data_IF_212449344873
#
_entry.id   IF_212449344873
#
_cell.length_a   1.000
_cell.length_b   1.000
_cell.length_c   1.000
_cell.angle_alpha   90.00
_cell.angle_beta   90.00
_cell.angle_gamma   90.00
#
_symmetry.space_group_name_H-M   'P 1'
#
loop_
_entity.id
_entity.type
_entity.pdbx_description
1 polymer ?
#
# COMPACT_ATOMS: atom_id res chain seq x y z
N UNK A 1 -2.72 -11.73 16.98
CA UNK A 1 -3.68 -10.84 17.14
C UNK A 1 -4.98 -10.30 18.02
N UNK A 2 -5.98 -11.51 17.67
CA UNK A 2 -6.99 -11.13 18.55
C UNK A 2 -6.46 -10.78 20.59
N UNK A 3 -5.41 -11.38 20.85
CA UNK A 3 -4.73 -11.86 21.78
C UNK A 3 -4.38 -10.19 22.50
N UNK A 4 -3.42 -9.45 21.42
CA UNK A 4 -3.13 -8.13 21.36
C UNK A 4 -3.94 -7.17 21.49
N UNK A 5 -4.71 -7.56 20.71
CA UNK A 5 -6.32 -6.05 20.29
C UNK A 5 -6.91 -6.02 22.32
N UNK A 6 -7.15 -7.54 22.62
CA UNK A 6 -7.50 -7.48 23.67
C UNK A 6 -6.49 -6.81 24.99
N UNK A 7 -5.33 -7.35 24.78
CA UNK A 7 -4.66 -6.79 25.90
C UNK A 7 -4.10 -5.28 25.66
N UNK A 8 -4.32 -4.42 24.42
CA UNK A 8 -4.16 -3.34 24.17
C UNK A 8 -5.51 -2.19 24.45
N UNK A 9 -6.57 -2.73 23.97
CA UNK A 9 -8.25 -2.56 24.51
C UNK A 9 -8.32 -2.34 26.11
N UNK A 10 -7.46 -3.67 26.87
CA UNK A 10 -7.71 -3.10 28.55
C UNK A 10 -6.24 -2.76 28.93
N UNK A 11 -5.25 -2.26 28.43
CA UNK A 11 -4.74 -1.55 28.87
C UNK A 11 -5.03 0.28 28.44
N UNK A 12 -5.79 0.62 27.50
CA UNK A 12 -6.05 1.78 26.75
C UNK A 12 -7.34 2.12 28.03
N UNK A 13 -8.41 1.45 28.26
CA UNK A 13 -9.43 1.65 28.92
C UNK A 13 -9.41 1.66 30.19
N UNK A 14 -8.69 0.75 30.80
CA UNK A 14 -8.35 0.45 32.39
C UNK A 14 -7.13 1.63 33.30
N UNK A 15 -5.98 1.79 32.13
CA UNK A 15 -4.55 2.59 32.78
C UNK A 15 -4.52 4.07 31.75
N UNK A 16 -4.65 3.98 30.72
CA UNK A 16 -4.15 5.40 30.22
C UNK A 16 -5.23 6.05 29.87
N UNK A 17 -6.26 5.74 29.53
CA UNK A 17 -7.35 6.72 28.99
C UNK A 17 -8.79 6.34 30.41
N UNK A 18 -8.83 5.90 31.16
CA UNK A 18 -9.49 5.63 32.27
C UNK A 18 -11.47 6.23 31.73
N UNK A 19 -11.26 7.47 31.20
CA UNK A 19 -12.08 8.62 31.56
C UNK A 19 -12.87 8.91 30.05
N UNK A 20 -12.02 8.03 28.76
CA UNK A 20 -12.29 7.36 27.58
C UNK A 20 -13.51 6.30 27.11
N UNK A 21 -14.06 6.25 26.57
CA UNK A 21 -14.69 5.27 25.85
C UNK A 21 -13.98 4.58 25.26
N UNK A 22 -13.76 3.32 25.22
CA UNK A 22 -12.38 2.55 24.15
C UNK A 22 -13.70 1.92 23.27
N UNK A 23 -13.57 1.62 22.15
CA UNK A 23 -14.31 0.35 21.78
C UNK A 23 -13.30 -0.46 21.02
N UNK A 24 -13.56 -1.92 20.87
CA UNK A 24 -12.36 -2.87 20.48
C UNK A 24 -13.48 -3.61 19.15
N UNK A 25 -12.48 -4.23 18.04
CA UNK A 25 -12.89 -4.56 16.86
C UNK A 25 -11.99 -5.55 16.35
N UNK A 26 -12.42 -7.05 15.99
CA UNK A 26 -11.69 -7.76 15.48
C UNK A 26 -12.50 -8.70 14.46
N UNK A 27 -11.46 -9.24 14.40
CA UNK A 27 -12.05 -10.43 12.82
C UNK A 27 -12.88 -11.35 13.57
N UNK A 28 -12.60 -11.80 14.29
CA UNK A 28 -14.05 -13.25 15.13
C UNK A 28 -15.34 -12.41 15.75
N UNK A 29 -15.31 -10.85 15.47
CA UNK A 29 -16.98 -10.17 15.73
C UNK A 29 -17.55 -10.50 14.53
N UNK A 30 -19.01 -10.86 14.80
CA UNK A 30 -20.06 -11.24 13.92
C UNK A 30 -19.84 -9.98 12.85
N UNK A 31 -20.29 -9.66 11.49
CA UNK A 31 -20.48 -8.71 10.54
C UNK A 31 -21.38 -7.65 11.17
N UNK A 32 -22.63 -7.78 12.03
CA UNK A 32 -23.76 -7.13 12.51
C UNK A 32 -23.13 -6.41 13.79
N UNK A 33 -22.40 -7.00 14.19
CA UNK A 33 -21.99 -6.33 15.67
C UNK A 33 -20.42 -5.42 15.17
N UNK A 34 -19.75 -5.52 14.05
CA UNK A 34 -18.88 -5.17 13.98
C UNK A 34 -19.25 -3.94 13.44
N UNK A 35 -20.45 -3.69 12.26
CA UNK A 35 -21.04 -2.88 11.56
C UNK A 35 -21.86 -1.56 13.34
N UNK A 36 -22.36 -2.48 14.33
CA UNK A 36 -22.75 -1.26 15.89
C UNK A 36 -21.72 -0.97 16.02
N UNK A 37 -20.59 -1.13 16.29
CA UNK A 37 -19.17 -0.67 17.07
C UNK A 37 -18.59 0.27 15.82
N UNK A 38 -18.73 -0.03 14.41
CA UNK A 38 -18.23 1.39 13.93
C UNK A 38 -19.50 2.16 14.00
N UNK A 39 -20.73 2.33 13.97
CA UNK A 39 -21.31 3.56 13.53
C UNK A 39 -21.35 3.82 15.10
N UNK A 40 -21.23 3.17 16.29
CA UNK A 40 -20.92 3.79 17.30
C UNK A 40 -19.76 5.12 17.50
N UNK A 41 -18.50 4.56 16.89
CA UNK A 41 -17.58 5.32 16.65
C UNK A 41 -17.83 6.42 16.00
N UNK A 42 -18.33 6.15 14.80
CA UNK A 42 -18.90 7.41 13.88
C UNK A 42 -19.55 8.40 14.31
N UNK A 43 -20.72 7.85 15.40
CA UNK A 43 -21.21 8.74 16.08
C UNK A 43 -20.90 9.31 17.03
N UNK A 44 -19.47 9.11 17.40
CA UNK A 44 -18.63 9.70 18.68
C UNK A 44 -19.61 9.06 20.21
N UNK A 45 -20.26 7.75 19.73
CA UNK A 45 -20.51 7.14 21.03
C UNK A 45 -18.83 6.59 21.99
N UNK A 46 -18.23 6.15 21.02
CA UNK A 46 -16.65 5.90 21.64
C UNK A 46 -15.83 6.67 21.06
N UNK A 47 -14.27 7.04 21.88
CA UNK A 47 -13.44 7.57 21.42
C UNK A 47 -12.75 7.46 21.27
N UNK A 48 -11.87 6.19 21.41
CA UNK A 48 -11.13 5.35 20.66
C UNK A 48 -11.62 3.70 20.23
N UNK A 49 -11.21 3.70 19.20
CA UNK A 49 -11.34 2.17 18.61
C UNK A 49 -10.03 1.54 18.67
N UNK A 50 -10.18 0.71 19.25
CA UNK A 50 -8.51 -0.13 18.85
C UNK A 50 -9.31 -1.75 17.85
N UNK A 51 -8.07 -1.97 16.93
CA UNK A 51 -8.77 -3.14 16.19
C UNK A 51 -7.70 -3.71 15.59
N UNK A 52 -7.84 -4.54 15.15
CA UNK A 52 -6.82 -5.21 13.60
C UNK A 52 -7.18 -4.78 12.37
N UNK A 53 -6.54 -4.97 12.00
CA UNK A 53 -6.37 -4.25 10.48
C UNK A 53 -7.73 -4.94 9.72
N UNK A 54 -8.51 -5.35 10.13
CA UNK A 54 -10.22 -5.51 9.67
C UNK A 54 -10.78 -3.88 9.00
N UNK A 55 -10.16 -3.10 9.62
CA UNK A 55 -10.51 -1.70 9.38
C UNK A 55 -10.30 -1.53 7.64
N UNK A 56 -9.71 -2.25 6.83
CA UNK A 56 -8.83 -2.14 5.94
C UNK A 56 -9.54 -1.88 4.96
N UNK A 57 -11.02 -2.08 4.54
CA UNK A 57 -11.78 -1.71 3.88
C UNK A 57 -13.53 -0.96 4.01
N UNK A 58 -13.60 0.01 3.42
CA UNK A 58 -15.38 -0.06 3.14
C UNK A 58 -15.52 1.08 4.53
N UNK A 59 -14.65 1.26 5.50
CA UNK A 59 -14.88 2.19 7.09
C UNK A 59 -14.70 3.51 6.87
N UNK A 60 -15.68 4.33 5.93
CA UNK A 60 -15.04 6.02 6.40
C UNK A 60 -15.36 6.50 7.73
N UNK A 61 -14.61 7.18 8.32
CA UNK A 61 -14.48 7.93 9.77
C UNK A 61 -14.39 9.32 9.89
N UNK A 62 -14.91 10.32 9.31
CA UNK A 62 -14.53 11.58 9.14
C UNK A 62 -14.13 12.45 10.09
N UNK A 63 -14.72 11.72 11.41
CA UNK A 63 -14.01 12.52 12.78
C UNK A 63 -12.86 11.93 13.48
N UNK A 64 -12.75 10.77 12.74
CA UNK A 64 -11.22 10.10 13.38
C UNK A 64 -10.27 11.17 12.76
N UNK A 65 -9.26 11.45 13.59
CA UNK A 65 -8.28 12.47 13.40
C UNK A 65 -7.10 12.37 13.83
N UNK A 66 -6.93 10.58 14.88
CA UNK A 66 -5.50 10.16 14.87
C UNK A 66 -5.48 8.81 14.45
N UNK A 67 -4.51 8.55 13.70
CA UNK A 67 -4.43 6.99 13.56
C UNK A 67 -3.32 6.33 14.25
N UNK A 68 -3.29 5.58 14.53
CA UNK A 68 -1.90 4.95 15.35
C UNK A 68 -1.69 3.25 14.63
N UNK A 69 -0.53 3.14 14.44
CA UNK A 69 -0.39 1.38 13.54
C UNK A 69 0.87 1.04 14.60
N UNK A 70 0.61 0.07 15.11
CA UNK A 70 1.42 -0.41 16.18
C UNK A 70 2.14 -1.96 14.90
N UNK A 71 3.00 -2.01 14.52
CA UNK A 71 4.40 -2.86 13.68
C UNK A 71 3.94 -2.22 12.49
N UNK A 72 4.07 -1.37 12.19
CA UNK A 72 4.29 -0.94 11.11
C UNK A 72 5.22 -1.62 10.14
N UNK A 73 6.16 -2.30 10.42
CA UNK A 73 7.14 -2.83 9.66
C UNK A 73 6.01 -4.22 9.20
N UNK A 74 5.29 -4.73 9.18
CA UNK A 74 4.62 -5.71 9.17
C UNK A 74 3.62 -5.76 8.33
N UNK A 75 2.88 -4.49 7.90
CA UNK A 75 2.24 -4.30 6.62
C UNK A 75 2.97 -3.78 5.46
N UNK A 76 2.45 -4.28 4.36
CA UNK A 76 3.08 -3.58 3.60
C UNK A 76 2.82 -2.01 3.41
N UNK A 77 3.47 -1.50 2.45
CA UNK A 77 2.81 0.12 2.03
C UNK A 77 1.61 0.39 1.26
N UNK A 78 1.44 -0.68 0.83
CA UNK A 78 -0.08 -0.43 0.37
C UNK A 78 -1.17 -0.21 0.89
N UNK A 79 -1.09 -1.05 1.77
CA UNK A 79 -2.06 -1.33 3.83
C UNK A 79 -1.87 0.32 4.01
N UNK A 80 -0.46 0.21 4.52
CA UNK A 80 -0.39 1.67 5.25
C UNK A 80 -1.14 3.02 4.53
N UNK A 81 -0.66 2.74 3.34
CA UNK A 81 -1.05 4.13 2.66
C UNK A 81 -2.94 4.00 2.98
N UNK A 82 -3.70 2.63 2.76
CA UNK A 82 -5.07 2.88 2.90
C UNK A 82 -5.05 3.27 4.13
N UNK A 83 -4.32 2.82 5.27
CA UNK A 83 -5.00 3.25 6.77
C UNK A 83 -4.58 4.47 6.86
N UNK A 84 -3.57 5.40 6.50
CA UNK A 84 -3.46 6.29 6.51
C UNK A 84 -4.35 7.20 6.18
N UNK A 85 -5.03 7.20 4.60
CA UNK A 85 -6.47 7.67 4.07
C UNK A 85 -7.36 7.25 4.89
N UNK A 86 -7.68 6.79 6.28
CA UNK A 86 -8.66 6.61 6.70
C UNK A 86 -9.04 8.02 7.50
N UNK A 87 -7.73 9.06 8.51
CA UNK A 87 -7.91 10.32 8.72
C UNK A 87 -7.85 11.18 7.60
N UNK A 88 -8.47 12.43 8.19
CA UNK A 88 -8.03 13.57 7.71
C UNK A 88 -9.01 14.15 6.92
N UNK A 89 -10.12 13.47 6.36
CA UNK A 89 -11.11 13.49 5.75
C UNK A 89 -12.18 14.63 6.77
N UNK A 90 -12.07 15.35 7.51
CA UNK A 90 -12.77 16.03 8.70
C UNK A 90 -11.70 17.50 8.32
N UNK A 91 -12.66 18.61 8.81
CA UNK A 91 -11.89 19.95 9.06
C UNK A 91 -10.64 19.98 10.17
N UNK A 92 -10.40 18.81 11.05
CA UNK A 92 -9.50 19.11 11.37
C UNK A 92 -7.69 18.36 11.18
N UNK A 93 -7.04 19.20 11.54
CA UNK A 93 -5.60 18.39 11.71
C UNK A 93 -5.54 17.30 11.69
N UNK A 94 -5.00 16.22 10.86
CA UNK A 94 -5.31 14.78 10.98
C UNK A 94 -3.36 14.19 11.37
N UNK A 95 -3.01 13.28 12.29
CA UNK A 95 -2.26 12.47 12.57
C UNK A 95 -2.34 10.86 12.31
N UNK A 96 -1.24 10.32 11.21
CA UNK A 96 -1.03 9.08 11.21
C UNK A 96 0.46 8.84 11.84
N UNK A 97 0.60 8.21 13.00
CA UNK A 97 1.97 7.92 13.64
C UNK A 97 1.56 6.23 13.45
N UNK A 98 3.15 6.09 13.19
CA UNK A 98 3.62 5.11 12.61
C UNK A 98 4.83 4.60 13.77
N UNK A 99 4.35 2.91 14.35
CA UNK A 99 5.32 2.78 15.39
C UNK A 99 5.77 1.10 14.87
N UNK A 100 7.34 1.08 15.28
CA UNK A 100 8.30 -0.22 14.72
C UNK A 100 9.21 -0.59 15.42
N UNK A 101 9.61 -1.71 15.79
CA UNK A 101 10.25 -2.44 16.39
C UNK A 101 11.54 -2.55 15.65
N UNK A 102 11.48 -2.58 14.41
CA UNK A 102 12.28 -2.94 13.36
C UNK A 102 13.91 -2.29 13.17
N UNK A 103 14.92 -2.58 13.53
CA UNK A 103 15.93 -1.65 13.55
C UNK A 103 16.77 -1.83 11.90
N UNK A 104 15.40 -2.57 10.99
CA UNK A 104 16.08 -2.60 9.59
C UNK A 104 16.19 -1.29 9.03
N UNK A 105 17.38 -1.36 7.86
CA UNK A 105 17.17 -0.12 7.51
C UNK A 105 16.28 0.18 6.21
N UNK A 106 16.08 -0.78 5.83
CA UNK A 106 14.66 -1.55 4.36
C UNK A 106 13.48 -1.24 5.17
N UNK A 107 13.30 -1.04 5.97
CA UNK A 107 12.54 -0.72 6.95
C UNK A 107 11.54 0.73 7.50
N UNK A 108 12.92 1.38 7.32
CA UNK A 108 13.05 3.01 8.04
C UNK A 108 12.93 3.23 6.77
N UNK A 109 13.47 2.68 5.48
CA UNK A 109 13.23 3.56 4.11
C UNK A 109 12.16 3.06 3.71
N UNK A 110 11.03 2.15 3.95
CA UNK A 110 10.26 2.10 3.51
C UNK A 110 8.73 3.05 4.14
N UNK A 111 9.23 3.34 5.82
CA UNK A 111 8.21 3.94 6.66
C UNK A 111 8.51 5.20 5.77
N UNK A 112 9.93 5.88 5.93
CA UNK A 112 9.94 7.31 5.35
C UNK A 112 9.57 7.11 3.65
N UNK A 113 9.22 6.24 2.78
CA UNK A 113 8.74 6.52 2.03
C UNK A 113 7.64 6.99 1.76
N UNK A 114 6.56 6.73 2.32
CA UNK A 114 4.81 6.59 3.33
C UNK A 114 4.72 8.08 3.55
N UNK A 115 5.93 8.60 4.46
CA UNK A 115 5.67 9.82 5.19
C UNK A 115 5.73 10.74 3.69
N UNK A 116 6.70 10.71 2.98
CA UNK A 116 7.04 11.60 2.30
C UNK A 116 6.40 11.23 0.51
N UNK A 117 5.90 10.45 0.46
CA UNK A 117 5.02 9.97 -0.79
C UNK A 117 3.33 11.06 -0.45
N UNK A 118 3.67 11.90 -1.47
CA UNK A 118 2.09 12.82 -1.78
C UNK A 118 0.88 12.18 -2.04
N UNK A 119 1.23 11.22 -3.26
CA UNK A 119 0.18 10.58 -3.37
C UNK A 119 0.82 8.27 -3.52
N UNK A 120 -0.39 7.76 -4.05
CA UNK A 120 -0.40 6.28 -4.32
C UNK A 120 0.65 5.75 -5.52
N UNK A 121 0.76 6.93 -6.15
CA UNK A 121 2.28 6.51 -7.72
C UNK A 121 3.00 6.61 -7.15
N UNK A 122 3.25 7.85 -6.63
CA UNK A 122 4.85 8.22 -5.78
C UNK A 122 5.18 7.24 -4.79
N UNK A 123 4.24 6.77 -4.07
CA UNK A 123 4.61 5.81 -3.04
C UNK A 123 4.77 3.89 -3.82
N UNK A 124 4.06 4.39 -4.98
CA UNK A 124 4.18 2.59 -5.70
C UNK A 124 5.79 3.33 -6.29
N UNK A 125 6.31 4.17 -6.57
CA UNK A 125 7.24 3.97 -7.67
C UNK A 125 8.93 4.40 -6.32
N UNK A 126 8.57 4.58 -5.02
CA UNK A 126 9.27 4.40 -4.44
C UNK A 126 9.25 3.00 -3.45
N UNK A 127 8.71 2.45 -3.57
CA UNK A 127 8.42 0.85 -3.21
C UNK A 127 8.92 -0.16 -3.98
N UNK A 128 8.98 0.31 -4.99
CA UNK A 128 10.14 -0.80 -6.74
C UNK A 128 11.22 -0.26 -6.23
N UNK A 129 12.04 0.67 -5.95
CA UNK A 129 12.96 1.51 -5.53
C UNK A 129 13.76 0.73 -4.30
N UNK A 130 12.81 0.97 -3.10
CA UNK A 130 13.29 -0.32 -2.19
C UNK A 130 13.20 -1.79 -2.37
N UNK A 131 12.37 -2.27 -2.99
CA UNK A 131 12.32 -3.80 -2.87
C UNK A 131 13.44 -3.87 -4.40
N UNK A 132 13.54 -3.94 -5.63
CA UNK A 132 14.01 -3.67 -6.44
C UNK A 132 13.18 -4.87 -7.40
N UNK A 133 13.48 -5.14 -8.89
CA UNK A 133 12.42 -5.77 -9.55
C UNK A 133 12.19 -6.94 -9.68
N UNK A 134 13.38 -7.44 -8.93
CA UNK A 134 13.40 -8.72 -8.68
C UNK A 134 12.51 -9.60 -7.09
N UNK A 135 12.00 -8.45 -6.80
CA UNK A 135 10.80 -9.14 -5.87
C UNK A 135 9.65 -8.66 -6.53
N UNK A 136 9.63 -7.96 -7.26
CA UNK A 136 8.09 -8.09 -7.42
C UNK A 136 7.51 -8.64 -8.85
N UNK A 137 8.87 -9.07 -9.58
CA UNK A 137 8.68 -10.35 -10.61
C UNK A 137 8.53 -11.94 -10.38
N UNK A 138 8.29 -11.92 -9.01
CA UNK A 138 8.53 -13.24 -8.10
C UNK A 138 9.74 -13.94 -8.86
N UNK A 139 10.18 -15.17 -8.21
CA UNK A 139 11.36 -16.22 -8.99
C UNK A 139 10.43 -16.95 -10.12
N UNK A 140 9.95 -16.17 -11.12
CA UNK A 140 9.37 -16.68 -12.45
C UNK A 140 10.50 -17.15 -13.23
N UNK A 141 10.85 -18.28 -13.43
CA UNK A 141 12.01 -18.88 -14.35
C UNK A 141 11.04 -18.54 -15.68
N UNK A 142 11.10 -17.01 -16.26
CA UNK A 142 10.74 -16.63 -17.37
C UNK A 142 12.20 -15.81 -18.13
N UNK A 143 12.41 -16.66 -19.20
CA UNK A 143 13.85 -15.97 -19.84
C UNK A 143 13.83 -15.00 -20.51
N UNK A 144 13.17 -13.87 -19.89
CA UNK A 144 13.55 -12.41 -19.62
C UNK A 144 14.92 -12.24 -19.62
N UNK A 145 16.17 -11.92 -21.03
CA UNK A 145 17.45 -11.54 -20.79
C UNK A 145 17.68 -10.14 -19.40
N UNK A 146 18.97 -11.16 -19.10
CA UNK A 146 19.34 -10.21 -17.91
C UNK A 146 19.30 -8.77 -17.86
N UNK A 147 19.86 -8.33 -18.99
CA UNK A 147 19.83 -6.82 -19.68
C UNK A 147 18.55 -6.13 -19.36
N UNK A 148 17.27 -6.82 -19.90
CA UNK A 148 15.58 -6.53 -19.96
C UNK A 148 15.36 -6.41 -18.41
N UNK A 149 15.91 -7.22 -17.51
CA UNK A 149 15.87 -7.21 -16.05
C UNK A 149 16.34 -5.91 -15.27
N UNK A 150 17.26 -5.55 -15.87
CA UNK A 150 18.29 -4.40 -15.55
C UNK A 150 17.72 -3.02 -15.88
N UNK A 151 17.56 -2.94 -17.16
CA UNK A 151 16.12 -1.86 -17.62
C UNK A 151 14.95 -1.43 -17.08
N UNK A 152 14.70 -2.54 -16.17
CA UNK A 152 13.24 -2.33 -15.51
C UNK A 152 13.68 -2.17 -14.26
N UNK A 153 15.03 -1.70 -13.77
CA UNK A 153 15.00 -0.59 -12.47
C UNK A 153 15.36 0.67 -12.68
N UNK A 154 15.55 1.28 -14.32
CA UNK A 154 15.41 2.50 -14.41
C UNK A 154 14.13 2.72 -14.53
N UNK A 155 13.52 3.63 -13.95
CA UNK A 155 11.99 3.89 -14.22
C UNK A 155 11.70 5.05 -15.01
N UNK A 156 13.18 5.79 -15.38
CA UNK A 156 12.96 7.03 -16.47
C UNK A 156 12.90 6.52 -17.62
N UNK A 157 13.70 5.37 -18.16
CA UNK A 157 13.60 4.28 -19.27
C UNK A 157 12.51 3.72 -19.15
N UNK A 158 12.34 3.20 -18.55
CA UNK A 158 10.85 2.57 -18.55
C UNK A 158 9.65 3.59 -18.98
N UNK A 159 9.43 4.69 -18.49
CA UNK A 159 8.76 5.58 -18.86
C UNK A 159 9.07 6.52 -20.05
N UNK A 160 10.16 6.80 -20.57
CA UNK A 160 10.22 7.08 -21.70
C UNK A 160 10.06 5.96 -23.22
N UNK A 161 10.43 4.69 -22.76
CA UNK A 161 10.10 4.10 -23.63
C UNK A 161 8.89 3.95 -23.85
N UNK A 162 7.78 3.67 -22.66
CA UNK A 162 6.38 3.87 -23.11
C UNK A 162 5.99 4.97 -23.62
N UNK A 163 6.15 6.25 -23.70
CA UNK A 163 6.03 7.39 -24.30
C UNK A 163 6.43 7.19 -25.44
N UNK A 164 7.21 6.66 -26.10
CA UNK A 164 8.09 6.01 -27.42
C UNK A 164 7.18 5.54 -28.12
N UNK A 165 6.81 4.79 -27.76
CA UNK A 165 5.92 3.83 -27.98
C UNK A 165 4.28 3.84 -27.89
N UNK A 166 4.04 4.78 -27.27
CA UNK A 166 2.85 5.50 -27.65
C UNK A 166 2.80 6.44 -28.87
N UNK A 167 4.06 7.43 -29.02
CA UNK A 167 4.16 7.84 -30.25
C UNK A 167 4.23 7.44 -31.28
N UNK A 168 4.85 6.47 -31.14
CA UNK A 168 5.27 4.96 -32.73
C UNK A 168 3.62 4.76 -33.34
N UNK A 169 2.87 4.11 -32.06
CA UNK A 169 1.31 3.36 -31.95
C UNK A 169 0.77 4.41 -33.00
N UNK A 170 0.70 5.67 -32.54
CA UNK A 170 -0.30 6.89 -32.71
C UNK A 170 0.19 7.03 -34.19
N UNK A 171 1.53 7.45 -34.74
CA UNK A 171 1.76 7.89 -35.69
C UNK A 171 1.70 6.73 -37.30
N UNK A 172 2.16 5.64 -36.83
CA UNK A 172 2.51 3.96 -37.05
C UNK A 172 1.87 2.88 -36.69
N UNK A 173 0.54 2.50 -36.86
CA UNK A 173 -0.15 1.64 -35.34
C UNK A 173 0.65 0.12 -36.16
N UNK A 174 0.76 -0.12 -37.65
CA UNK A 174 1.09 -1.31 -38.45
C UNK A 174 2.87 -1.03 -38.46
N UNK A 175 3.23 -0.01 -37.80
CA UNK A 175 4.43 -0.32 -38.08
C UNK A 175 5.48 -0.45 -39.13
N UNK A 176 4.96 0.10 -40.37
CA UNK A 176 5.46 0.09 -41.87
C UNK A 176 6.46 1.09 -41.61
N UNK A 177 6.64 2.17 -41.10
CA UNK A 177 7.89 3.02 -41.02
C UNK A 177 9.17 2.23 -40.21
N UNK A 178 8.66 1.34 -39.22
CA UNK A 178 9.79 0.94 -38.17
C UNK A 178 9.93 -0.51 -38.36
N UNK A 179 10.46 -1.10 -39.43
CA UNK A 179 10.34 -3.02 -39.60
C UNK A 179 11.38 -3.40 -38.87
N UNK A 180 12.33 -2.78 -38.02
CA UNK A 180 13.52 -3.60 -37.35
C UNK A 180 12.70 -3.48 -36.12
N UNK A 181 11.61 -2.44 -35.43
CA UNK A 181 10.70 -2.60 -34.16
C UNK A 181 9.70 -3.91 -34.42
N UNK A 182 9.28 -4.44 -35.79
CA UNK A 182 8.21 -4.86 -35.60
C UNK A 182 8.90 -6.12 -36.14
N UNK A 183 9.82 -6.80 -36.53
CA UNK A 183 10.37 -8.30 -36.43
C UNK A 183 10.85 -8.41 -35.19
N UNK A 184 11.19 -7.34 -34.48
CA UNK A 184 11.80 -7.56 -32.62
C UNK A 184 10.30 -8.00 -31.90
N UNK A 185 9.11 -7.29 -32.25
CA UNK A 185 8.18 -7.61 -31.60
C UNK A 185 7.93 -8.78 -31.76
N UNK A 186 7.93 -9.41 -33.43
CA UNK A 186 7.97 -10.59 -33.58
C UNK A 186 8.28 -12.25 -33.17
N UNK A 187 9.54 -11.72 -33.11
CA UNK A 187 10.81 -12.95 -32.31
C UNK A 187 9.99 -12.59 -31.06
N UNK A 188 9.85 -11.75 -30.32
CA UNK A 188 9.31 -11.59 -28.83
C UNK A 188 7.97 -12.71 -28.59
N UNK A 189 7.13 -12.06 -29.27
CA UNK A 189 5.80 -12.80 -29.46
C UNK A 189 6.26 -14.63 -29.62
N UNK A 190 7.07 -14.65 -30.85
CA UNK A 190 7.07 -16.27 -30.82
C UNK A 190 8.06 -17.10 -29.28
N UNK A 191 8.66 -16.16 -29.06
CA UNK A 191 9.78 -17.05 -28.09
C UNK A 191 8.52 -16.97 -26.94
N UNK A 192 7.52 -16.25 -26.42
CA UNK A 192 6.58 -16.11 -25.38
C UNK A 192 4.55 -17.25 -25.66
N UNK A 193 5.04 -17.47 -27.15
CA UNK A 193 3.67 -18.48 -27.24
C UNK A 193 4.08 -19.61 -26.99
N UNK A 194 5.95 -20.01 -26.96
CA UNK A 194 6.23 -21.56 -26.88
C UNK A 194 6.21 -21.83 -25.39
N UNK A 195 6.02 -21.02 -24.69
CA UNK A 195 6.11 -21.61 -23.30
C UNK A 195 4.75 -21.62 -22.37
#
# INVERSE_FOLDING_TARGET
EVKSVKAEYEKLSERIFPDLKVAMLHGKINAKEKEKIMNGFKNRESDILVSTSVIEVGVDVPNASIMMIEGADRFGLASLYQFRGRVGRGEHQSFCLLFSDSSSTTTHKRLKALIEAKNGFELAEKDMEIRGPGEILGTAQSGIPDLAMQSLKDISLVKASREAAIKILNSDSALKKHPFLKTEIAKFKNRHLLS
#
